data_IF_662187448029
#
_entry.id   IF_662187448029
#
_cell.length_a   1.000
_cell.length_b   1.000
_cell.length_c   1.000
_cell.angle_alpha   90.00
_cell.angle_beta   90.00
_cell.angle_gamma   90.00
#
_symmetry.space_group_name_H-M   'P 1'
#
loop_
_entity.id
_entity.type
_entity.pdbx_description
1 polymer ?
#
# COMPACT_ATOMS: atom_id res chain seq x y z
N UNK A 1 9.83 -13.03 -14.97
CA UNK A 1 9.66 -11.48 -14.08
C UNK A 1 8.86 -10.18 -14.43
N UNK A 2 9.10 -9.88 -15.75
CA UNK A 2 8.20 -8.71 -16.15
C UNK A 2 7.00 -8.71 -16.02
N UNK A 3 6.29 -9.60 -16.17
CA UNK A 3 4.99 -10.07 -16.23
C UNK A 3 4.06 -9.98 -14.47
N UNK A 4 5.02 -10.62 -13.71
CA UNK A 4 4.61 -10.75 -12.27
C UNK A 4 5.00 -9.25 -12.01
N UNK A 5 5.73 -7.92 -11.83
CA UNK A 5 5.98 -6.63 -11.51
C UNK A 5 4.79 -6.02 -12.37
N UNK A 6 4.69 -6.31 -13.83
CA UNK A 6 3.20 -5.24 -13.94
C UNK A 6 2.12 -5.90 -13.63
N UNK A 7 1.92 -7.25 -13.41
CA UNK A 7 0.76 -7.73 -12.74
C UNK A 7 0.50 -6.99 -11.16
N UNK A 8 1.18 -7.16 -10.21
CA UNK A 8 1.51 -6.94 -9.27
C UNK A 8 1.32 -5.16 -9.07
N UNK A 9 1.97 -4.53 -10.33
CA UNK A 9 1.65 -3.06 -10.04
C UNK A 9 0.69 -2.72 -10.33
N UNK A 10 -0.10 -3.33 -11.30
CA UNK A 10 -1.96 -3.06 -11.39
C UNK A 10 -2.44 -3.38 -10.47
N UNK A 11 -2.20 -4.57 -9.66
CA UNK A 11 -2.89 -4.38 -8.65
C UNK A 11 -2.51 -3.61 -7.54
N UNK A 12 -1.67 -2.65 -7.69
CA UNK A 12 -1.47 -1.58 -6.63
C UNK A 12 -2.09 -0.44 -7.13
N UNK A 13 -2.43 -0.16 -8.39
CA UNK A 13 -2.93 1.25 -8.47
C UNK A 13 -4.64 0.56 -8.61
N UNK A 14 -5.00 -0.74 -9.18
CA UNK A 14 -6.55 -1.16 -9.14
C UNK A 14 -7.24 -0.63 -7.64
N UNK A 15 -5.92 -0.83 -6.66
CA UNK A 15 -6.53 -0.91 -4.84
C UNK A 15 -6.52 0.72 -4.69
N UNK A 16 -5.89 1.59 -4.99
CA UNK A 16 -5.69 3.18 -5.28
C UNK A 16 -7.12 3.88 -4.82
N UNK A 17 -7.78 3.55 -5.13
CA UNK A 17 -8.99 4.19 -4.87
C UNK A 17 -10.03 3.77 -3.81
N UNK A 18 -9.61 2.61 -3.78
CA UNK A 18 -10.34 2.35 -2.12
C UNK A 18 -9.09 2.76 -1.00
N UNK A 19 -8.07 2.43 -1.66
CA UNK A 19 -7.25 3.44 0.06
C UNK A 19 -7.47 3.81 0.24
N UNK A 20 -7.48 5.38 -0.84
CA UNK A 20 -7.87 6.98 -0.48
C UNK A 20 -9.00 6.76 0.69
N UNK A 21 -10.08 5.80 0.34
CA UNK A 21 -10.80 6.08 1.34
C UNK A 21 -10.68 5.63 2.98
N UNK A 22 -9.82 4.61 2.84
CA UNK A 22 -9.07 3.96 4.20
C UNK A 22 -8.46 5.16 4.89
N UNK A 23 -7.60 6.08 3.97
CA UNK A 23 -7.01 7.25 4.09
C UNK A 23 -7.92 8.42 4.82
N UNK A 24 -9.07 8.82 4.41
CA UNK A 24 -9.67 9.72 4.38
C UNK A 24 -10.51 9.32 5.64
N UNK A 25 -11.04 8.19 5.97
CA UNK A 25 -11.56 7.91 7.21
C UNK A 25 -10.71 7.96 8.04
N UNK A 26 -9.00 7.67 8.72
CA UNK A 26 -8.03 7.77 9.01
C UNK A 26 -8.00 9.29 9.80
N UNK A 27 -8.44 10.12 9.76
CA UNK A 27 -8.62 11.69 9.63
C UNK A 27 -9.38 11.54 11.09
N UNK A 28 -10.78 11.10 11.07
CA UNK A 28 -11.61 10.73 12.29
C UNK A 28 -10.48 10.44 13.76
N UNK A 29 -9.54 10.04 13.78
CA UNK A 29 -8.78 9.60 14.30
C UNK A 29 -8.21 11.72 15.07
N UNK A 30 -8.53 12.11 14.39
CA UNK A 30 -8.72 13.88 15.04
C UNK A 30 -9.86 14.63 15.11
N UNK A 31 -10.93 13.69 15.22
CA UNK A 31 -12.47 14.26 15.84
C UNK A 31 -12.17 15.15 17.76
N UNK A 32 -11.42 14.46 18.12
CA UNK A 32 -11.26 14.52 19.41
C UNK A 32 -10.13 15.54 19.78
N UNK A 33 -9.57 16.26 18.68
CA UNK A 33 -8.31 17.38 18.88
C UNK A 33 -7.18 16.39 17.97
N UNK A 34 -6.20 17.07 18.52
CA UNK A 34 -4.52 16.68 18.12
C UNK A 34 -4.21 15.36 18.81
N UNK A 35 -3.42 14.62 17.95
CA UNK A 35 -2.94 13.21 19.12
C UNK A 35 -1.93 12.77 17.64
N UNK A 36 -0.93 12.50 18.46
CA UNK A 36 0.54 12.11 17.32
C UNK A 36 -0.10 10.69 17.25
N UNK A 37 -0.76 10.19 17.88
CA UNK A 37 -1.11 8.53 17.52
C UNK A 37 -1.77 8.61 16.08
N UNK A 38 -3.08 9.35 16.30
CA UNK A 38 -3.39 9.88 14.92
C UNK A 38 -2.60 10.29 13.51
N UNK A 39 -1.94 11.38 14.18
CA UNK A 39 -0.52 11.32 13.21
C UNK A 39 0.08 10.20 12.46
N UNK A 40 0.39 9.32 13.60
CA UNK A 40 1.27 8.50 12.83
C UNK A 40 0.43 7.06 11.73
N UNK A 41 -0.74 7.32 12.31
CA UNK A 41 -1.97 6.60 11.75
C UNK A 41 -1.87 6.89 9.89
N UNK A 42 -2.65 8.23 10.39
CA UNK A 42 -2.59 8.94 9.06
C UNK A 42 -1.41 8.87 7.82
N UNK A 43 -0.40 9.37 8.52
CA UNK A 43 1.02 9.11 8.12
C UNK A 43 1.11 7.50 7.32
N UNK A 44 1.35 6.77 8.45
CA UNK A 44 1.54 5.42 8.10
C UNK A 44 0.75 4.84 6.62
N UNK A 45 -0.64 5.18 6.99
CA UNK A 45 -2.00 4.35 5.51
C UNK A 45 -1.18 5.78 4.70
N UNK A 46 -1.28 6.98 5.24
CA UNK A 46 -0.63 7.60 3.48
C UNK A 46 0.44 7.24 2.82
N UNK A 47 1.52 6.53 3.38
CA UNK A 47 2.62 6.08 2.47
C UNK A 47 2.32 5.10 1.67
N UNK A 48 1.34 4.30 1.38
CA UNK A 48 0.88 3.31 0.28
C UNK A 48 1.26 3.63 -1.02
N UNK A 49 0.42 4.79 -1.46
CA UNK A 49 0.58 4.94 -2.86
C UNK A 49 2.50 5.65 -2.90
N UNK A 50 3.13 6.10 -2.44
CA UNK A 50 4.48 6.31 -2.31
C UNK A 50 5.44 5.20 -2.51
N UNK A 51 5.12 4.53 -1.78
CA UNK A 51 5.98 3.05 -1.28
C UNK A 51 5.37 2.38 -2.55
N UNK A 52 4.13 2.56 -3.22
CA UNK A 52 3.77 1.40 -4.46
C UNK A 52 4.66 2.11 -5.85
N UNK A 53 4.74 3.39 -5.69
CA UNK A 53 5.37 4.21 -6.71
C UNK A 53 6.81 3.69 -6.53
N UNK A 54 7.29 3.89 -5.44
CA UNK A 54 8.81 3.83 -4.93
C UNK A 54 9.90 2.49 -5.71
N UNK A 55 8.49 1.37 -4.77
CA UNK A 55 9.21 0.40 -4.90
C UNK A 55 8.80 -0.38 -6.52
N UNK A 56 8.13 0.20 -7.13
CA UNK A 56 7.74 0.14 -8.45
C UNK A 56 8.55 0.28 -9.76
N UNK A 57 9.01 1.88 -9.46
CA UNK A 57 10.44 2.02 -9.94
C UNK A 57 11.88 1.38 -9.90
N UNK A 58 11.86 0.73 -8.14
CA UNK A 58 13.49 0.48 -7.95
C UNK A 58 13.04 -1.13 -8.30
N UNK A 59 12.43 -1.80 -8.30
CA UNK A 59 12.14 -3.42 -9.02
C UNK A 59 12.11 -3.24 -10.72
N UNK A 60 12.19 -2.31 -11.27
CA UNK A 60 12.33 -2.35 -12.68
C UNK A 60 14.05 -1.95 -12.90
N UNK A 61 14.39 -1.31 -12.17
CA UNK A 61 15.69 -0.74 -12.16
C UNK A 61 16.57 -2.25 -11.84
N UNK A 62 16.15 -2.89 -10.29
CA UNK A 62 17.19 -4.31 -10.56
C UNK A 62 16.80 -5.25 -10.67
N UNK A 63 16.06 -5.34 -11.79
CA UNK A 63 14.98 -6.37 -12.84
C UNK A 63 15.98 -7.46 -13.37
N UNK A 64 17.47 -6.74 -14.03
CA UNK A 64 18.50 -7.22 -14.92
C UNK A 64 19.65 -7.98 -14.04
N UNK A 65 20.13 -7.31 -12.94
CA UNK A 65 21.49 -7.56 -12.30
C UNK A 65 21.05 -8.28 -10.84
N UNK A 66 19.50 -8.16 -10.42
CA UNK A 66 19.43 -8.65 -9.13
C UNK A 66 17.75 -9.25 -9.14
N UNK A 67 17.52 -10.11 -9.30
CA UNK A 67 15.85 -10.53 -9.97
C UNK A 67 15.66 -10.96 -8.64
N UNK A 68 15.89 -11.56 -7.60
CA UNK A 68 16.01 -11.47 -6.45
C UNK A 68 15.13 -10.69 -5.58
N UNK A 69 16.24 -9.68 -5.39
CA UNK A 69 16.35 -7.75 -4.81
C UNK A 69 14.86 -7.21 -5.56
N UNK A 70 14.73 -7.52 -6.54
CA UNK A 70 13.36 -7.09 -7.35
C UNK A 70 12.25 -7.35 -6.99
N UNK A 71 12.21 -8.71 -6.83
CA UNK A 71 11.08 -8.92 -6.41
C UNK A 71 10.46 -8.32 -5.20
N UNK A 72 11.48 -9.10 -4.02
CA UNK A 72 11.72 -8.13 -2.78
C UNK A 72 11.08 -7.43 -2.38
N UNK A 73 11.53 -5.69 -3.54
CA UNK A 73 11.69 -5.00 -3.07
C UNK A 73 9.69 -4.25 -3.58
N UNK A 74 9.18 -5.06 -4.88
CA UNK A 74 8.59 -4.97 -5.76
C UNK A 74 6.88 -5.48 -4.99
N UNK A 75 7.03 -6.39 -3.73
CA UNK A 75 6.40 -6.83 -2.49
C UNK A 75 6.13 -6.31 -1.51
N UNK A 76 6.83 -4.77 -1.33
CA UNK A 76 7.11 -3.99 -0.26
C UNK A 76 5.57 -3.19 0.39
N UNK A 77 4.68 -3.24 -0.78
CA UNK A 77 3.38 -2.31 -1.48
C UNK A 77 2.10 -3.29 -0.97
N UNK A 78 2.60 -4.66 -0.87
CA UNK A 78 1.75 -5.85 -0.97
C UNK A 78 0.90 -5.66 0.65
N UNK A 79 2.47 -5.45 1.68
CA UNK A 79 2.41 -5.20 2.91
C UNK A 79 1.11 -4.42 3.50
N UNK A 80 1.02 -3.44 2.61
CA UNK A 80 -0.24 -2.96 3.10
C UNK A 80 -1.71 -3.19 2.40
N UNK A 81 -1.32 -3.86 1.54
CA UNK A 81 -2.86 -4.45 0.89
C UNK A 81 -3.25 -5.49 1.21
N UNK A 82 -2.28 -6.55 2.55
CA UNK A 82 -2.61 -8.07 2.88
C UNK A 82 -2.87 -7.28 4.45
N UNK A 83 -2.11 -6.47 5.01
CA UNK A 83 -2.21 -5.95 6.32
C UNK A 83 -3.26 -5.21 6.93
N UNK A 84 -3.97 -4.40 5.67
CA UNK A 84 -5.24 -3.37 5.85
C UNK A 84 -6.46 -3.62 5.21
N UNK A 85 -5.80 -3.54 3.67
CA UNK A 85 -7.11 -3.75 2.49
C UNK A 85 -8.11 -4.92 2.86
N UNK A 86 -7.25 -6.31 2.72
CA UNK A 86 -8.11 -7.63 3.06
C UNK A 86 -8.85 -7.45 4.73
N UNK A 87 -8.24 -7.35 5.73
CA UNK A 87 -8.81 -6.99 6.45
C UNK A 87 -10.66 -6.10 7.06
N UNK A 88 -9.88 -4.85 6.02
CA UNK A 88 -11.19 -4.40 6.03
C UNK A 88 -12.40 -4.64 4.79
N UNK A 89 -11.83 -5.44 3.83
CA UNK A 89 -12.78 -5.78 2.93
C UNK A 89 -13.58 -7.27 3.44
N UNK A 90 -13.00 -7.65 4.61
CA UNK A 90 -13.25 -8.99 4.66
C UNK A 90 -14.50 -8.62 5.85
N UNK A 91 -14.14 -7.19 6.67
CA UNK A 91 -15.36 -6.72 7.52
C UNK A 91 -16.60 -6.55 7.10
N UNK A 92 -16.35 -5.86 5.41
CA UNK A 92 -17.43 -5.26 4.97
C UNK A 92 -18.35 -6.11 4.35
N UNK A 93 -17.36 -7.32 4.02
CA UNK A 93 -18.42 -8.52 3.31
C UNK A 93 -19.06 -9.60 4.06
N UNK A 94 -18.67 -9.65 4.79
CA UNK A 94 -18.84 -11.28 5.90
C UNK A 94 -19.12 -10.13 7.48
N UNK A 95 -20.60 -9.56 7.17
CA UNK A 95 -20.91 -8.95 8.62
C UNK A 95 -21.38 -9.69 9.74
#
# INVERSE_FOLDING_TARGET
MKKFLILTQIAYTIFLPFWFLIWGISFMGFDSGFSWLAVGIVTAIGLYPIAGLVCSVLAWVLRTRKARAAVAVNLIPMLWLLGIGVPVLLINLFP
#
